data_IF_575455189391
#
_entry.id   IF_575455189391
#
_cell.length_a   1.000
_cell.length_b   1.000
_cell.length_c   1.000
_cell.angle_alpha   90.00
_cell.angle_beta   90.00
_cell.angle_gamma   90.00
#
_symmetry.space_group_name_H-M   'P 1'
#
loop_
_entity.id
_entity.type
_entity.pdbx_description
1 polymer ?
#
# COMPACT_ATOMS: atom_id res chain seq x y z
N UNK A 1 32.78 -52.15 -25.47
CA UNK A 1 32.57 -50.69 -25.06
C UNK A 1 31.47 -50.98 -23.94
N UNK A 2 32.14 -51.28 -23.01
CA UNK A 2 31.01 -51.02 -21.79
C UNK A 2 31.62 -49.59 -20.90
N UNK A 3 30.50 -49.17 -21.29
CA UNK A 3 30.05 -47.56 -20.13
C UNK A 3 30.19 -48.31 -18.91
N UNK A 4 31.59 -47.96 -18.21
CA UNK A 4 31.24 -47.98 -16.24
C UNK A 4 30.29 -47.15 -16.25
N UNK A 5 29.40 -48.00 -14.89
CA UNK A 5 28.55 -47.22 -14.01
C UNK A 5 29.42 -46.13 -13.24
N UNK A 6 30.63 -46.51 -13.10
CA UNK A 6 31.13 -45.12 -12.17
C UNK A 6 31.56 -43.90 -12.99
N UNK A 7 31.42 -43.97 -14.18
CA UNK A 7 31.26 -42.34 -15.35
C UNK A 7 29.65 -41.92 -15.09
N UNK A 8 29.02 -42.35 -14.63
CA UNK A 8 27.51 -42.03 -14.78
C UNK A 8 27.42 -41.20 -13.35
N UNK A 9 27.52 -41.85 -12.52
CA UNK A 9 27.54 -41.34 -10.95
C UNK A 9 28.66 -40.37 -10.79
N UNK A 10 29.88 -40.35 -11.21
CA UNK A 10 30.55 -38.99 -11.23
C UNK A 10 30.15 -38.27 -11.90
N UNK A 11 29.60 -37.94 -13.15
CA UNK A 11 28.47 -37.25 -14.35
C UNK A 11 27.57 -36.68 -13.66
N UNK A 12 26.51 -37.45 -12.55
CA UNK A 12 25.18 -37.09 -11.58
C UNK A 12 26.10 -36.09 -10.91
N UNK A 13 27.04 -36.89 -9.40
CA UNK A 13 27.59 -35.76 -8.54
C UNK A 13 28.09 -34.72 -8.76
N UNK A 14 28.64 -34.48 -10.16
CA UNK A 14 29.13 -33.30 -10.24
C UNK A 14 27.97 -32.31 -10.99
N UNK A 15 26.91 -32.38 -11.79
CA UNK A 15 25.92 -32.10 -12.08
C UNK A 15 24.88 -31.55 -11.14
N UNK A 16 24.85 -32.30 -10.23
CA UNK A 16 23.92 -32.37 -8.37
C UNK A 16 24.48 -30.79 -7.50
N UNK A 17 26.23 -31.08 -7.42
CA UNK A 17 27.15 -30.44 -7.33
C UNK A 17 27.18 -28.18 -7.90
N UNK A 18 26.80 -28.85 -9.14
CA UNK A 18 26.20 -27.60 -10.18
C UNK A 18 25.24 -26.49 -10.04
N UNK A 19 24.31 -27.40 -8.89
CA UNK A 19 22.81 -26.47 -8.62
C UNK A 19 23.88 -24.80 -8.29
N UNK A 20 23.63 -23.84 -9.13
CA UNK A 20 24.84 -22.56 -8.83
C UNK A 20 24.28 -22.47 -7.36
N UNK A 21 25.59 -21.32 -6.80
CA UNK A 21 25.58 -20.67 -5.31
C UNK A 21 24.62 -20.03 -5.30
N UNK A 22 24.00 -19.20 -6.67
CA UNK A 22 22.99 -17.88 -6.83
C UNK A 22 21.78 -18.75 -6.51
N UNK A 23 21.59 -19.89 -6.56
CA UNK A 23 19.98 -20.40 -6.85
C UNK A 23 19.79 -20.27 -4.91
N UNK A 24 21.05 -20.55 -4.21
CA UNK A 24 21.15 -20.28 -2.52
C UNK A 24 20.69 -18.91 -2.27
N UNK A 25 20.91 -17.76 -3.18
CA UNK A 25 20.92 -16.67 -3.00
C UNK A 25 19.76 -15.93 -3.11
N UNK A 26 19.19 -16.38 -4.32
CA UNK A 26 18.04 -16.20 -5.14
C UNK A 26 16.47 -16.62 -3.97
N UNK A 27 16.95 -17.92 -3.42
CA UNK A 27 16.00 -18.29 -2.47
C UNK A 27 15.57 -17.51 -1.24
N UNK A 28 16.13 -16.84 -1.08
CA UNK A 28 16.80 -16.06 0.67
C UNK A 28 16.80 -14.20 0.15
N UNK A 29 16.62 -13.83 -0.89
CA UNK A 29 16.02 -12.54 -1.47
C UNK A 29 15.02 -11.75 -0.35
N UNK A 30 15.27 -11.70 1.23
CA UNK A 30 15.00 -10.56 1.77
C UNK A 30 14.05 -10.14 0.69
N UNK A 31 12.53 -10.06 1.24
CA UNK A 31 11.36 -9.48 1.39
C UNK A 31 12.18 -8.09 2.55
N UNK A 32 13.00 -7.45 2.14
CA UNK A 32 13.39 -5.75 3.32
C UNK A 32 12.51 -5.41 3.07
N UNK A 33 11.12 -6.02 4.19
CA UNK A 33 9.50 -4.89 4.64
C UNK A 33 10.21 -3.84 5.52
N UNK A 34 10.34 -3.08 4.93
CA UNK A 34 11.20 -1.54 5.10
C UNK A 34 9.86 -1.48 6.87
N UNK A 35 10.43 -1.19 7.76
CA UNK A 35 9.87 -1.48 9.07
C UNK A 35 9.35 0.09 8.81
N UNK A 36 7.74 0.34 7.94
CA UNK A 36 7.16 1.11 7.97
C UNK A 36 5.68 0.70 9.26
N UNK A 37 5.15 1.53 10.04
CA UNK A 37 4.72 1.55 10.58
C UNK A 37 3.40 0.40 10.04
N UNK A 38 3.37 -0.80 10.08
CA UNK A 38 1.91 -1.33 9.38
C UNK A 38 0.73 -0.95 8.97
N UNK A 39 0.55 -0.10 10.15
CA UNK A 39 -1.14 0.80 9.88
C UNK A 39 -0.72 2.27 10.19
N UNK A 40 0.48 2.63 9.56
CA UNK A 40 0.15 4.54 9.39
C UNK A 40 -0.90 4.67 8.26
N UNK A 41 -1.26 4.11 7.23
CA UNK A 41 -2.33 4.37 5.88
C UNK A 41 -3.42 4.56 6.69
N UNK A 42 -3.78 3.18 8.14
CA UNK A 42 -5.09 3.31 8.80
C UNK A 42 -5.12 4.49 9.41
N UNK A 43 -4.42 4.90 10.01
CA UNK A 43 -3.77 6.35 11.41
C UNK A 43 -4.66 7.60 10.31
N UNK A 44 -3.67 7.35 9.31
CA UNK A 44 -3.84 8.88 8.34
C UNK A 44 -5.04 9.07 7.96
N UNK A 45 -6.20 7.71 7.60
CA UNK A 45 -7.50 7.77 7.51
C UNK A 45 -8.04 8.08 8.70
N UNK A 46 -7.79 7.85 9.73
CA UNK A 46 -8.59 8.10 11.20
C UNK A 46 -8.19 9.81 11.33
N UNK A 47 -7.23 10.42 11.17
CA UNK A 47 -6.92 11.66 11.20
C UNK A 47 -7.79 12.74 10.25
N UNK A 48 -7.97 12.39 8.76
CA UNK A 48 -8.53 12.63 8.39
C UNK A 48 -10.04 13.13 8.28
N UNK A 49 -10.31 11.69 8.90
CA UNK A 49 -11.97 12.16 9.15
C UNK A 49 -12.05 12.80 10.50
N UNK A 50 -11.38 12.52 11.49
CA UNK A 50 -11.22 13.91 12.15
C UNK A 50 -11.47 15.14 11.51
N UNK A 51 -10.19 15.41 10.92
CA UNK A 51 -10.18 16.89 10.34
C UNK A 51 -11.54 17.09 9.92
N UNK A 52 -11.55 16.50 9.01
CA UNK A 52 -13.04 17.01 7.89
C UNK A 52 -13.88 17.01 8.49
N UNK A 53 -14.32 15.83 9.78
CA UNK A 53 -15.56 16.55 10.94
C UNK A 53 -15.20 17.93 11.76
N UNK A 54 -14.41 18.05 11.90
CA UNK A 54 -13.97 19.45 12.61
C UNK A 54 -13.76 20.46 11.00
N UNK A 55 -13.76 20.60 10.64
CA UNK A 55 -13.93 21.58 9.10
C UNK A 55 -15.41 21.87 8.84
N UNK A 56 -15.91 20.60 9.02
CA UNK A 56 -17.50 20.78 8.45
C UNK A 56 -18.35 21.52 9.86
N UNK A 57 -17.68 21.68 11.14
CA UNK A 57 -18.00 21.86 12.48
C UNK A 57 -17.80 23.08 12.50
N UNK A 58 -16.81 23.93 11.99
CA UNK A 58 -16.54 24.71 11.95
C UNK A 58 -16.55 25.95 10.68
N UNK A 59 -17.64 24.93 9.82
CA UNK A 59 -18.40 25.54 8.50
C UNK A 59 -17.43 25.88 7.55
N UNK A 60 -15.78 25.58 7.88
CA UNK A 60 -14.72 25.77 6.90
C UNK A 60 -14.96 24.80 5.57
N UNK A 61 -15.86 24.97 4.92
CA UNK A 61 -15.89 23.69 3.69
C UNK A 61 -14.34 23.56 2.99
N UNK A 62 -13.45 24.71 2.86
CA UNK A 62 -12.25 24.89 1.76
C UNK A 62 -10.96 23.81 2.53
N UNK A 63 -11.14 23.58 3.79
CA UNK A 63 -10.15 22.54 4.57
C UNK A 63 -10.20 21.78 4.48
N UNK A 64 -11.49 20.78 3.55
CA UNK A 64 -11.18 19.55 3.36
C UNK A 64 -10.34 19.57 1.89
N UNK A 65 -10.91 20.01 0.83
CA UNK A 65 -9.90 20.38 -0.39
C UNK A 65 -8.45 20.34 0.03
N UNK A 66 -7.93 20.93 1.31
CA UNK A 66 -6.72 21.18 1.65
C UNK A 66 -6.17 19.76 2.18
N UNK A 67 -7.08 19.02 2.88
CA UNK A 67 -6.70 17.84 3.78
C UNK A 67 -6.35 16.42 2.47
N UNK A 68 -7.31 16.52 1.67
CA UNK A 68 -7.29 15.79 0.50
C UNK A 68 -6.05 16.01 -0.47
N UNK A 69 -5.66 17.07 -0.50
CA UNK A 69 -4.80 17.66 -1.19
C UNK A 69 -3.42 16.97 -0.82
N UNK A 70 -3.04 17.54 0.12
CA UNK A 70 -2.16 16.74 1.29
C UNK A 70 -1.53 15.54 1.67
N UNK A 71 -2.93 14.81 1.55
CA UNK A 71 -2.66 13.11 1.59
C UNK A 71 -2.53 12.60 0.50
N UNK A 72 -3.30 12.96 -0.69
CA UNK A 72 -2.68 13.12 -2.07
C UNK A 72 -1.25 13.09 -2.37
N UNK A 73 -0.66 14.32 -2.39
CA UNK A 73 0.88 14.31 -2.30
C UNK A 73 1.78 13.47 -1.58
N UNK A 74 1.25 13.04 -0.08
CA UNK A 74 2.08 12.06 0.52
C UNK A 74 1.81 10.80 -0.09
N UNK A 75 1.11 10.80 -0.63
CA UNK A 75 1.04 9.27 -1.54
C UNK A 75 1.51 8.65 -3.10
N UNK A 76 1.56 10.54 -3.55
CA UNK A 76 2.02 10.40 -4.86
C UNK A 76 3.37 9.48 -5.28
N UNK A 77 3.66 9.52 -4.71
CA UNK A 77 5.17 8.41 -5.08
C UNK A 77 4.82 6.57 -4.87
N UNK A 78 3.67 6.21 -4.47
CA UNK A 78 3.46 5.15 -4.04
C UNK A 78 2.22 4.71 -5.22
N UNK A 79 1.39 5.72 -5.64
CA UNK A 79 0.57 5.89 -6.77
C UNK A 79 1.00 5.37 -8.19
N UNK A 80 2.71 5.87 -8.12
CA UNK A 80 3.24 6.14 -9.33
C UNK A 80 3.75 4.81 -10.26
N UNK A 81 3.71 3.46 -8.97
CA UNK A 81 4.40 2.36 -8.78
C UNK A 81 3.57 1.34 -9.29
N UNK A 82 2.21 1.82 -9.26
CA UNK A 82 0.94 0.88 -9.59
C UNK A 82 -0.66 1.06 -9.96
N UNK A 83 -1.10 1.32 -10.94
CA UNK A 83 -2.28 1.96 -11.40
C UNK A 83 -3.63 1.49 -10.02
N UNK A 84 -3.42 0.06 -10.34
CA UNK A 84 -4.58 -0.75 -9.48
C UNK A 84 -4.71 0.23 -7.63
N UNK A 85 -3.63 0.38 -7.15
CA UNK A 85 -3.34 0.86 -6.45
C UNK A 85 -3.62 2.52 -6.29
N UNK A 86 -3.15 3.24 -6.77
CA UNK A 86 -4.10 4.28 -7.23
C UNK A 86 -5.62 4.29 -7.03
N UNK A 87 -5.89 3.52 -8.01
CA UNK A 87 -7.24 3.32 -8.56
C UNK A 87 -8.19 3.03 -7.40
N UNK A 88 -7.54 2.34 -6.81
CA UNK A 88 -8.37 1.73 -5.07
C UNK A 88 -8.56 2.87 -3.89
N UNK A 89 -7.04 3.84 -3.98
CA UNK A 89 -6.82 4.39 -2.91
C UNK A 89 -7.64 5.83 -3.53
N UNK A 90 -7.83 6.06 -4.43
CA UNK A 90 -8.54 7.26 -4.78
C UNK A 90 -10.03 6.65 -4.84
N UNK A 91 -10.79 5.90 -5.14
CA UNK A 91 -12.15 5.30 -4.69
C UNK A 91 -12.35 5.06 -3.52
N UNK A 92 -11.38 4.66 -2.57
CA UNK A 92 -11.78 4.01 -1.26
C UNK A 92 -11.62 5.99 -0.54
N UNK A 93 -10.71 6.83 -1.08
CA UNK A 93 -10.68 8.40 0.27
C UNK A 93 -11.93 9.32 -0.49
N UNK A 94 -12.40 9.28 -2.19
CA UNK A 94 -13.39 9.87 -1.94
C UNK A 94 -14.64 9.35 -2.34
N UNK A 95 -14.67 8.00 -1.29
CA UNK A 95 -16.08 7.28 -0.97
C UNK A 95 -16.20 8.17 0.03
N UNK A 96 -14.69 8.34 1.09
CA UNK A 96 -14.90 8.35 2.41
C UNK A 96 -15.43 9.59 2.77
N UNK A 97 -14.70 10.84 2.17
CA UNK A 97 -14.87 11.85 2.27
C UNK A 97 -16.29 12.76 1.56
N UNK A 98 -16.56 11.69 0.90
CA UNK A 98 -18.26 12.17 0.33
C UNK A 98 -19.41 11.67 1.90
N UNK A 99 -19.08 10.46 2.14
CA UNK A 99 -19.70 10.25 2.90
C UNK A 99 -19.77 11.18 4.48
N UNK A 100 -18.67 11.47 4.73
CA UNK A 100 -18.41 12.17 5.82
C UNK A 100 -19.01 13.99 5.79
N UNK A 101 -19.05 14.65 4.10
CA UNK A 101 -19.51 15.61 4.04
C UNK A 101 -21.35 15.81 3.57
N UNK A 102 -21.96 14.56 3.10
CA UNK A 102 -22.96 14.17 3.44
C UNK A 102 -23.76 13.59 5.23
N UNK A 103 -22.93 13.48 5.67
CA UNK A 103 -23.05 13.36 7.14
C UNK A 103 -23.06 14.64 7.84
N UNK A 104 -22.03 15.73 7.23
CA UNK A 104 -21.54 16.67 8.13
C UNK A 104 -22.85 17.94 7.45
N UNK A 105 -23.33 17.61 6.07
CA UNK A 105 -24.56 18.41 5.41
C UNK A 105 -25.98 18.05 6.10
N UNK A 106 -25.68 16.83 6.91
CA UNK A 106 -27.17 16.14 7.02
C UNK A 106 -27.39 16.53 8.56
N UNK A 107 -25.91 16.85 9.34
CA UNK A 107 -26.31 17.17 10.65
C UNK A 107 -26.04 18.43 10.89
N UNK A 108 -25.93 19.17 10.26
CA UNK A 108 -25.67 20.70 10.44
C UNK A 108 -27.47 21.04 9.71
N UNK A 109 -27.72 20.57 8.63
CA UNK A 109 -29.30 20.24 8.34
C UNK A 109 -30.59 20.24 9.90
N UNK A 110 -29.64 19.26 10.60
CA UNK A 110 -30.73 18.60 11.59
C UNK A 110 -30.67 19.44 12.61
N UNK A 111 -29.59 19.95 13.40
CA UNK A 111 -28.89 21.11 14.35
C UNK A 111 -29.80 22.53 13.87
N UNK A 112 -30.90 22.82 12.69
CA UNK A 112 -31.11 23.82 12.02
C UNK A 112 -30.34 25.16 12.31
N UNK A 113 -29.04 24.87 11.89
CA UNK A 113 -28.27 26.20 11.73
C UNK A 113 -27.96 26.45 10.12
#
# INVERSE_FOLDING_TARGET
>A
MRHSPIAEILHRAKKKNRRNPEERIHGGLNSEKKPGIERAGRYIGILERSLVLTAVLFGKMEFIGYIFAAKSIARYPEMKEGSHFAEYYLIGTLTSISIAFFGGLLLKYLLGW
#
